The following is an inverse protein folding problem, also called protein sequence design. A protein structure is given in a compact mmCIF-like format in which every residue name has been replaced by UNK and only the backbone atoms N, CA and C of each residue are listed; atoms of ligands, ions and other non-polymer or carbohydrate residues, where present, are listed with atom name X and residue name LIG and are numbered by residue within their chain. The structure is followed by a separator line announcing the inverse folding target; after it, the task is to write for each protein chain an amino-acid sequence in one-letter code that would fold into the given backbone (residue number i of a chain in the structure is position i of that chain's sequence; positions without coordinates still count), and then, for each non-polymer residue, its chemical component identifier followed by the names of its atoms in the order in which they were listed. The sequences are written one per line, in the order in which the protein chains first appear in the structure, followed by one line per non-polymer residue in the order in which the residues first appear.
data_IF_431932475950
#
_entry.id   IF_431932475950
#
_cell.length_a   1.000
_cell.length_b   1.000
_cell.length_c   1.000
_cell.angle_alpha   90.00
_cell.angle_beta   90.00
_cell.angle_gamma   90.00
#
_symmetry.space_group_name_H-M   'P 1'
#
loop_
_entity.id
_entity.type
_entity.pdbx_description
1 polymer ?
#
# COMPACT_ATOMS: atom_id res chain seq x y z
N UNK A 1 31.33 -2.54 -1.22
CA UNK A 1 30.95 -4.19 -1.66
C UNK A 1 31.10 -4.68 -0.61
N UNK A 2 29.29 -5.22 -0.74
CA UNK A 2 28.86 -5.52 0.64
C UNK A 2 29.22 -7.02 0.75
N UNK A 3 29.50 -7.42 2.12
CA UNK A 3 29.74 -8.53 2.60
C UNK A 3 28.04 -9.97 2.95
N UNK A 4 28.09 -9.92 1.26
CA UNK A 4 26.63 -11.03 1.76
C UNK A 4 26.57 -12.39 1.95
N UNK A 5 25.84 -13.21 2.31
CA UNK A 5 25.55 -14.91 2.25
C UNK A 5 24.78 -15.27 1.09
N UNK A 6 25.08 -16.21 0.40
CA UNK A 6 23.93 -17.23 -0.40
C UNK A 6 24.11 -18.25 -0.11
N UNK A 7 23.34 -18.88 -1.27
CA UNK A 7 23.43 -20.24 -1.20
C UNK A 7 23.83 -21.25 -2.75
N UNK A 8 24.04 -19.77 -3.68
CA UNK A 8 24.26 -20.45 -5.03
C UNK A 8 24.99 -19.01 -5.34
N UNK A 9 25.94 -19.08 -6.26
CA UNK A 9 26.71 -18.20 -6.80
C UNK A 9 26.74 -18.80 -8.58
N UNK A 10 26.87 -17.31 -9.23
CA UNK A 10 27.22 -18.06 -10.77
C UNK A 10 28.75 -16.67 -10.84
N UNK A 11 29.36 -17.47 -11.41
CA UNK A 11 30.99 -17.09 -11.60
C UNK A 11 31.41 -17.44 -13.10
N UNK A 12 32.42 -16.78 -13.63
CA UNK A 12 33.17 -16.66 -14.58
C UNK A 12 34.81 -17.34 -14.66
N UNK A 13 35.23 -17.59 -14.88
CA UNK A 13 37.16 -17.90 -14.84
C UNK A 13 37.30 -17.85 -15.79
N UNK A 14 37.80 -16.90 -16.28
CA UNK A 14 38.53 -16.44 -17.53
C UNK A 14 40.53 -16.94 -17.73
N UNK A 15 40.38 -17.99 -19.17
CA UNK A 15 41.80 -18.37 -19.34
C UNK A 15 42.58 -19.01 -18.37
N UNK A 16 41.80 -20.61 -18.13
CA UNK A 16 41.72 -21.80 -17.40
C UNK A 16 42.83 -21.54 -16.99
N UNK A 17 43.77 -22.21 -18.57
CA UNK A 17 45.35 -22.51 -19.31
C UNK A 17 46.39 -21.52 -18.64
N UNK A 18 45.99 -20.24 -18.49
CA UNK A 18 47.20 -19.63 -18.78
C UNK A 18 46.97 -17.93 -18.16
N UNK A 19 48.08 -17.90 -17.05
CA UNK A 19 47.95 -16.20 -16.49
C UNK A 19 48.68 -15.52 -17.64
N UNK A 20 47.49 -14.82 -17.92
CA UNK A 20 47.77 -13.83 -18.85
C UNK A 20 47.55 -11.97 -18.20
N UNK A 21 49.16 -11.57 -18.59
CA UNK A 21 49.15 -10.29 -17.86
C UNK A 21 49.28 -9.57 -19.86
N UNK A 22 48.46 -8.60 -20.29
CA UNK A 22 48.06 -7.71 -20.95
C UNK A 22 49.14 -6.51 -21.41
N UNK A 23 49.46 -6.02 -22.19
CA UNK A 23 49.99 -4.91 -22.16
C UNK A 23 49.41 -3.85 -22.54
N UNK A 24 49.89 -2.65 -21.63
CA UNK A 24 49.57 -1.58 -21.52
C UNK A 24 49.67 -0.06 -21.82
N UNK A 25 49.19 0.72 -22.70
CA UNK A 25 49.68 1.89 -22.91
C UNK A 25 50.11 2.92 -22.00
N UNK A 26 50.63 4.26 -22.05
CA UNK A 26 50.91 5.15 -21.01
C UNK A 26 49.75 5.39 -20.16
N UNK A 27 48.45 5.25 -20.61
CA UNK A 27 47.49 5.61 -19.58
C UNK A 27 46.82 4.44 -19.27
N UNK A 28 47.18 3.71 -19.40
CA UNK A 28 46.71 2.32 -18.24
C UNK A 28 45.68 1.63 -19.20
N UNK A 29 45.38 2.01 -20.29
CA UNK A 29 44.21 0.70 -21.01
C UNK A 29 45.09 -0.33 -22.07
N UNK A 30 44.49 -1.36 -22.06
CA UNK A 30 44.83 -2.72 -22.78
C UNK A 30 45.24 -2.29 -24.17
N UNK A 31 46.14 -2.23 -24.47
CA UNK A 31 46.52 -2.25 -26.24
C UNK A 31 46.03 -3.67 -26.93
N UNK A 32 45.38 -3.67 -27.89
CA UNK A 32 44.79 -4.07 -28.70
C UNK A 32 45.57 -4.58 -30.18
N UNK A 33 45.55 -5.50 -31.10
CA UNK A 33 46.53 -5.70 -32.06
C UNK A 33 45.10 -5.22 -33.03
N UNK A 34 46.14 -5.38 -34.27
CA UNK A 34 44.81 -4.98 -35.64
C UNK A 34 43.75 -5.49 -36.16
N UNK A 35 43.45 -7.58 -35.04
CA UNK A 35 42.30 -7.74 -35.42
C UNK A 35 41.30 -7.76 -33.82
N UNK A 36 41.74 -6.37 -33.13
CA UNK A 36 40.99 -6.17 -31.92
C UNK A 36 41.00 -7.19 -30.63
N UNK A 37 42.58 -8.10 -30.62
CA UNK A 37 42.73 -8.94 -29.74
C UNK A 37 43.85 -7.93 -28.67
N UNK A 38 43.50 -8.53 -27.34
CA UNK A 38 44.90 -7.79 -26.08
C UNK A 38 46.20 -8.46 -26.98
N UNK A 39 47.21 -7.79 -26.60
CA UNK A 39 48.06 -8.24 -26.55
C UNK A 39 48.61 -8.54 -25.58
N UNK A 40 49.48 -9.92 -25.52
CA UNK A 40 49.72 -10.46 -24.04
C UNK A 40 51.13 -9.98 -23.89
N UNK A 41 51.41 -9.31 -22.86
CA UNK A 41 52.98 -9.08 -22.01
C UNK A 41 53.75 -10.38 -21.59
N UNK A 42 53.04 -11.32 -20.94
CA UNK A 42 53.13 -12.47 -20.47
C UNK A 42 52.20 -13.46 -20.01
N UNK A 43 52.67 -14.77 -20.51
CA UNK A 43 51.70 -15.97 -20.53
C UNK A 43 52.62 -16.85 -19.41
N UNK A 44 52.20 -17.47 -18.15
CA UNK A 44 52.38 -18.39 -17.81
C UNK A 44 51.23 -19.44 -17.37
N UNK A 45 51.74 -20.93 -17.76
CA UNK A 45 51.22 -21.95 -17.48
C UNK A 45 50.18 -21.94 -16.22
N UNK A 46 49.12 -22.38 -15.89
CA UNK A 46 48.35 -23.15 -14.45
C UNK A 46 48.76 -24.62 -14.53
N UNK A 47 47.67 -24.85 -13.45
CA UNK A 47 47.68 -26.30 -13.30
C UNK A 47 46.70 -26.66 -14.35
N UNK A 48 46.11 -25.98 -14.85
CA UNK A 48 45.09 -26.73 -16.22
C UNK A 48 45.75 -26.63 -17.38
N UNK A 49 46.95 -26.24 -17.76
CA UNK A 49 47.56 -25.83 -19.00
C UNK A 49 47.87 -27.42 -19.64
N UNK A 50 47.79 -28.55 -19.12
CA UNK A 50 47.66 -29.46 -20.05
C UNK A 50 46.75 -30.38 -19.41
N UNK A 51 45.57 -30.05 -19.20
CA UNK A 51 44.67 -30.96 -19.03
C UNK A 51 43.69 -30.81 -20.49
N UNK A 52 42.64 -31.63 -20.14
CA UNK A 52 41.69 -31.72 -21.36
C UNK A 52 40.56 -30.95 -20.85
N UNK A 53 39.88 -30.30 -22.08
CA UNK A 53 38.61 -29.18 -21.42
C UNK A 53 37.90 -29.86 -20.32
N UNK A 54 37.36 -31.67 -20.54
CA UNK A 54 36.62 -32.11 -19.63
C UNK A 54 37.22 -32.08 -17.64
N UNK A 55 38.90 -32.72 -18.39
CA UNK A 55 39.27 -32.70 -17.15
C UNK A 55 39.63 -31.74 -15.99
N UNK A 56 39.14 -30.46 -16.97
CA UNK A 56 39.48 -28.90 -16.36
C UNK A 56 37.97 -28.87 -15.84
N UNK A 57 36.84 -29.10 -16.32
CA UNK A 57 35.80 -29.00 -15.37
C UNK A 57 35.39 -29.82 -14.22
N UNK A 58 35.94 -31.24 -14.69
CA UNK A 58 36.07 -32.15 -13.49
C UNK A 58 37.02 -31.73 -12.62
N UNK A 59 37.90 -30.95 -12.42
CA UNK A 59 39.25 -30.72 -11.57
C UNK A 59 38.61 -29.65 -10.49
N UNK A 60 38.04 -28.49 -11.15
CA UNK A 60 37.37 -27.16 -10.90
C UNK A 60 36.07 -27.93 -10.36
N UNK A 61 35.28 -28.40 -10.27
CA UNK A 61 34.00 -29.01 -10.02
C UNK A 61 34.10 -29.81 -8.37
N UNK A 62 35.33 -30.72 -8.69
CA UNK A 62 36.02 -31.38 -7.35
C UNK A 62 36.38 -30.70 -6.78
N UNK A 63 37.22 -29.35 -6.90
CA UNK A 63 37.58 -28.00 -5.75
C UNK A 63 36.29 -27.75 -4.38
N UNK A 64 35.25 -27.32 -5.65
CA UNK A 64 34.06 -27.16 -4.86
C UNK A 64 33.42 -28.31 -4.07
N UNK A 65 32.62 -29.27 -4.25
CA UNK A 65 32.43 -29.88 -3.71
C UNK A 65 33.14 -31.00 -2.87
N UNK A 66 34.43 -31.53 -2.77
CA UNK A 66 35.32 -32.24 -2.48
C UNK A 66 35.15 -31.56 -0.67
N UNK A 67 34.75 -30.17 -0.70
CA UNK A 67 35.25 -29.12 0.68
C UNK A 67 33.80 -29.79 1.78
N UNK A 68 33.11 -30.52 0.87
CA UNK A 68 31.42 -30.38 2.07
C UNK A 68 30.28 -31.22 0.99
N UNK A 69 30.06 -32.63 1.38
CA UNK A 69 28.81 -33.64 0.70
C UNK A 69 27.62 -32.64 0.33
N UNK A 70 27.48 -31.53 0.66
CA UNK A 70 25.83 -30.61 0.69
C UNK A 70 26.33 -29.71 -0.31
N UNK A 71 27.54 -29.71 -1.15
CA UNK A 71 27.74 -28.82 -2.45
C UNK A 71 27.21 -29.48 -3.12
N UNK A 72 26.88 -28.63 -4.22
CA UNK A 72 26.91 -29.46 -5.71
C UNK A 72 26.95 -28.33 -6.86
N UNK A 73 26.99 -28.43 -7.78
CA UNK A 73 27.64 -27.30 -8.90
C UNK A 73 27.62 -27.84 -10.27
N UNK A 74 27.68 -27.10 -11.12
CA UNK A 74 27.90 -27.26 -12.63
C UNK A 74 29.25 -26.38 -12.83
N UNK A 75 29.84 -26.56 -14.02
CA UNK A 75 31.27 -26.09 -14.54
C UNK A 75 30.83 -26.34 -16.07
N UNK A 76 31.14 -25.43 -17.16
CA UNK A 76 30.60 -25.26 -18.55
C UNK A 76 32.17 -25.14 -18.92
N UNK A 77 33.22 -25.66 -19.94
CA UNK A 77 34.48 -24.62 -20.71
C UNK A 77 33.74 -24.34 -21.94
N UNK A 78 33.96 -23.15 -21.57
CA UNK A 78 33.47 -22.76 -22.48
C UNK A 78 34.57 -21.55 -23.86
N UNK A 79 34.21 -21.30 -25.59
CA UNK A 79 34.99 -20.33 -26.27
C UNK A 79 33.98 -19.50 -26.79
N UNK A 80 34.81 -18.51 -26.94
CA UNK A 80 34.09 -17.61 -27.39
C UNK A 80 34.27 -17.06 -28.60
N UNK A 81 33.72 -16.28 -29.79
CA UNK A 81 33.88 -16.38 -30.79
C UNK A 81 34.95 -15.59 -31.26
N UNK A 82 36.12 -15.22 -30.52
CA UNK A 82 37.67 -15.01 -30.90
C UNK A 82 38.70 -15.88 -29.96
N UNK A 83 38.11 -16.87 -29.78
CA UNK A 83 38.78 -18.12 -29.27
C UNK A 83 39.36 -18.23 -27.90
N UNK A 84 38.64 -17.24 -26.94
CA UNK A 84 39.00 -17.38 -25.41
C UNK A 84 38.24 -18.25 -24.91
N UNK A 85 38.84 -18.62 -23.97
CA UNK A 85 38.51 -19.52 -23.35
C UNK A 85 38.22 -19.76 -21.92
N UNK A 86 36.95 -19.79 -21.27
CA UNK A 86 36.48 -19.69 -20.09
C UNK A 86 35.50 -20.71 -19.15
N UNK A 87 35.58 -20.74 -18.44
CA UNK A 87 34.94 -21.50 -17.48
C UNK A 87 33.43 -20.36 -17.12
N UNK A 88 32.33 -21.12 -17.11
CA UNK A 88 30.99 -20.72 -16.65
C UNK A 88 30.67 -22.00 -15.58
N UNK A 89 30.77 -21.22 -14.19
CA UNK A 89 30.67 -22.13 -12.72
C UNK A 89 28.98 -21.81 -12.44
N UNK A 90 28.35 -22.58 -11.95
CA UNK A 90 26.96 -22.53 -10.76
C UNK A 90 27.52 -23.62 -9.74
N UNK A 91 27.80 -22.40 -8.64
CA UNK A 91 28.01 -23.12 -7.67
C UNK A 91 27.31 -23.60 -6.28
N UNK A 92 26.43 -24.39 -5.31
CA UNK A 92 25.52 -24.46 -5.00
C UNK A 92 25.96 -24.73 -3.56
N UNK A 93 25.44 -24.64 -2.07
CA UNK A 93 25.32 -25.26 -1.01
C UNK A 93 24.32 -25.15 -0.28
N UNK A 94 23.44 -26.48 0.76
CA UNK A 94 22.31 -26.34 1.61
C UNK A 94 22.60 -25.26 2.06
N UNK A 95 24.04 -25.12 2.31
CA UNK A 95 24.34 -23.78 3.96
C UNK A 95 24.95 -22.90 3.16
N UNK A 96 24.12 -21.94 4.37
CA UNK A 96 24.71 -20.01 3.44
C UNK A 96 26.30 -19.88 3.34
N UNK A 97 27.00 -19.30 2.47
CA UNK A 97 28.41 -19.65 2.49
C UNK A 97 29.04 -17.67 2.26
N UNK A 98 29.80 -17.15 2.25
CA UNK A 98 30.07 -16.13 1.72
C UNK A 98 31.35 -16.43 0.38
N UNK A 99 30.42 -16.02 -0.80
CA UNK A 99 31.34 -16.09 -2.19
C UNK A 99 32.35 -15.58 -2.41
N UNK A 100 32.27 -14.44 -2.28
CA UNK A 100 33.91 -13.55 -2.19
C UNK A 100 35.22 -14.05 -1.35
N UNK A 101 34.87 -14.75 -0.09
CA UNK A 101 36.01 -15.18 1.36
C UNK A 101 35.87 -16.84 0.57
N UNK A 102 34.95 -17.68 -0.09
CA UNK A 102 35.03 -19.04 -0.26
C UNK A 102 35.61 -19.62 -1.73
N UNK A 103 35.15 -18.70 -2.04
CA UNK A 103 35.29 -18.97 -3.98
C UNK A 103 37.02 -18.45 -4.75
N UNK A 104 37.33 -17.06 -3.99
CA UNK A 104 38.42 -16.72 -4.26
C UNK A 104 39.74 -17.77 -3.22
N UNK A 105 39.51 -17.99 -2.61
CA UNK A 105 40.15 -19.21 -1.92
C UNK A 105 40.57 -20.27 -2.98
N UNK A 106 39.22 -20.87 -3.42
CA UNK A 106 39.46 -21.88 -4.13
C UNK A 106 40.34 -21.46 -5.57
N UNK A 107 39.58 -20.03 -6.26
CA UNK A 107 40.12 -19.77 -7.41
C UNK A 107 40.27 -18.25 -7.10
N UNK A 108 41.41 -17.63 -7.65
CA UNK A 108 41.74 -16.44 -7.43
C UNK A 108 41.62 -15.66 -8.23
N UNK A 109 41.30 -16.05 -9.32
CA UNK A 109 40.50 -15.02 -10.75
C UNK A 109 38.84 -15.46 -10.83
N UNK A 110 38.40 -15.36 -9.89
CA UNK A 110 37.03 -15.71 -10.21
C UNK A 110 36.08 -14.25 -10.06
N UNK A 111 35.37 -14.52 -11.33
CA UNK A 111 34.46 -13.39 -11.62
C UNK A 111 33.01 -14.16 -11.12
N UNK A 112 32.60 -13.02 -10.21
CA UNK A 112 31.54 -13.42 -8.51
C UNK A 112 30.36 -12.79 -9.06
N UNK A 113 29.16 -13.34 -9.83
CA UNK A 113 27.96 -12.43 -9.86
C UNK A 113 27.07 -13.45 -9.02
N UNK A 114 25.85 -12.32 -8.80
CA UNK A 114 25.13 -12.64 -7.97
C UNK A 114 23.98 -13.68 -8.50
N UNK A 115 23.74 -14.85 -8.02
CA UNK A 115 22.14 -15.75 -8.61
C UNK A 115 21.38 -14.85 -8.25
N UNK A 116 20.73 -14.11 -8.74
CA UNK A 116 19.34 -13.01 -8.65
C UNK A 116 18.20 -14.01 -9.05
N UNK A 117 18.67 -15.87 -9.50
CA UNK A 117 16.94 -16.38 -10.52
C UNK A 117 17.08 -17.92 -9.85
N UNK A 118 15.68 -17.92 -10.25
CA UNK A 118 15.23 -18.60 -9.99
C UNK A 118 15.56 -20.26 -10.80
N UNK A 119 15.26 -21.45 -10.35
CA UNK A 119 15.34 -22.66 -11.20
C UNK A 119 15.90 -22.74 -12.99
N UNK A 120 14.63 -22.32 -13.40
CA UNK A 120 14.53 -22.12 -15.03
C UNK A 120 15.93 -21.13 -15.44
N UNK A 121 15.89 -19.88 -14.65
CA UNK A 121 17.01 -18.71 -15.04
C UNK A 121 18.56 -19.60 -14.51
N UNK A 122 18.91 -20.75 -14.15
CA UNK A 122 19.84 -21.12 -13.62
C UNK A 122 19.97 -22.39 -15.13
N UNK A 123 18.92 -22.99 -15.03
CA UNK A 123 18.93 -24.02 -16.35
C UNK A 123 18.85 -22.97 -17.99
N UNK A 124 18.47 -21.99 -18.06
CA UNK A 124 18.85 -20.96 -18.87
C UNK A 124 20.14 -20.62 -19.02
N UNK A 125 20.56 -20.20 -18.13
CA UNK A 125 22.25 -19.51 -17.89
C UNK A 125 23.60 -21.18 -18.76
N UNK A 126 23.02 -22.40 -17.95
CA UNK A 126 23.35 -23.24 -17.89
C UNK A 126 23.72 -23.99 -19.21
N UNK A 127 22.63 -23.61 -19.85
CA UNK A 127 22.45 -24.13 -21.39
C UNK A 127 22.56 -23.27 -22.33
N UNK A 128 22.98 -22.01 -22.10
CA UNK A 128 22.88 -20.45 -22.51
C UNK A 128 21.96 -20.54 -23.68
N UNK A 129 20.42 -20.80 -23.25
CA UNK A 129 19.38 -20.18 -23.75
C UNK A 129 18.83 -18.85 -23.45
N UNK A 130 18.28 -18.52 -24.65
CA UNK A 130 17.49 -17.17 -24.41
C UNK A 130 18.46 -16.13 -24.68
N UNK A 131 18.41 -15.14 -23.04
CA UNK A 131 18.85 -13.70 -22.72
C UNK A 131 20.12 -14.46 -22.80
N UNK A 132 20.90 -15.20 -22.40
CA UNK A 132 22.14 -15.59 -22.21
C UNK A 132 22.91 -16.26 -23.49
N UNK A 133 22.21 -16.41 -24.70
CA UNK A 133 23.00 -16.93 -25.72
C UNK A 133 23.82 -16.17 -26.57
N UNK A 134 25.04 -16.42 -26.03
CA UNK A 134 25.69 -15.27 -26.66
C UNK A 134 26.33 -15.70 -28.14
N UNK A 135 25.81 -14.91 -29.19
CA UNK A 135 26.18 -14.95 -30.48
C UNK A 135 27.94 -15.36 -30.56
N UNK A 136 28.18 -16.99 -30.92
CA UNK A 136 29.38 -17.09 -31.28
C UNK A 136 30.16 -18.30 -30.59
N UNK A 137 29.81 -18.27 -29.36
CA UNK A 137 30.17 -19.07 -28.18
C UNK A 137 29.80 -20.49 -28.32
N UNK A 138 31.12 -21.42 -27.77
CA UNK A 138 30.75 -22.65 -27.70
C UNK A 138 31.25 -22.91 -26.45
N UNK A 139 29.71 -24.24 -26.30
CA UNK A 139 30.35 -25.07 -25.26
C UNK A 139 30.58 -26.65 -25.75
N UNK A 140 31.93 -26.56 -24.82
CA UNK A 140 33.32 -27.85 -25.40
C UNK A 140 33.24 -28.54 -24.63
N UNK A 141 32.94 -28.46 -23.06
CA UNK A 141 32.41 -29.58 -22.09
C UNK A 141 31.84 -29.08 -20.86
N UNK A 142 31.31 -30.23 -20.65
CA UNK A 142 30.37 -30.01 -19.16
C UNK A 142 30.50 -31.16 -17.99
N UNK A 143 30.89 -30.53 -16.81
CA UNK A 143 30.74 -31.14 -15.55
C UNK A 143 29.78 -30.59 -14.64
N UNK A 144 28.70 -32.04 -13.87
CA UNK A 144 27.37 -31.30 -12.68
C UNK A 144 27.68 -32.40 -11.71
N UNK A 145 27.44 -32.26 -10.98
CA UNK A 145 27.43 -33.16 -9.16
C UNK A 145 26.27 -32.53 -8.79
N UNK A 146 25.10 -33.30 -8.49
CA UNK A 146 24.06 -33.43 -7.58
C UNK A 146 23.05 -32.24 -8.62
N UNK A 147 21.68 -31.80 -7.92
CA UNK A 147 20.89 -31.16 -8.76
C UNK A 147 20.69 -29.55 -8.22
N UNK A 148 21.09 -29.14 -9.68
CA UNK A 148 20.85 -27.65 -9.28
C UNK A 148 19.54 -27.25 -8.65
N UNK A 149 19.57 -26.47 -7.41
CA UNK A 149 18.17 -26.25 -7.18
C UNK A 149 18.02 -24.24 -7.37
N UNK A 150 19.02 -23.66 -8.10
CA UNK A 150 19.01 -22.16 -8.01
C UNK A 150 18.38 -21.59 -6.58
N UNK A 151 18.77 -20.61 -6.89
CA UNK A 151 18.02 -19.92 -5.49
C UNK A 151 16.98 -20.14 -4.83
N UNK A 152 16.70 -21.03 -4.56
CA UNK A 152 15.05 -21.25 -3.81
C UNK A 152 14.82 -20.26 -3.05
N UNK A 153 14.00 -19.11 -3.48
CA UNK A 153 13.51 -18.15 -2.41
C UNK A 153 13.73 -16.72 -2.64
N UNK A 154 13.20 -16.44 -3.62
CA UNK A 154 12.22 -14.76 -3.80
C UNK A 154 10.98 -15.55 -3.60
N UNK A 155 10.03 -15.74 -3.10
CA UNK A 155 8.65 -16.21 -2.99
C UNK A 155 7.89 -15.41 -3.96
N UNK A 156 7.91 -15.31 -5.56
CA UNK A 156 6.74 -14.83 -6.34
C UNK A 156 5.18 -15.46 -5.53
N UNK A 157 5.36 -16.17 -4.75
CA UNK A 157 3.68 -15.98 -4.19
C UNK A 157 3.53 -15.35 -2.84
N UNK A 158 4.35 -14.44 -2.18
CA UNK A 158 3.89 -13.62 -1.08
C UNK A 158 5.02 -12.32 -1.42
N UNK A 159 3.70 -11.12 -1.80
CA UNK A 159 3.76 -9.92 -1.97
C UNK A 159 4.46 -9.03 -0.60
N UNK A 160 5.52 -8.45 -0.72
CA UNK A 160 6.43 -7.96 -0.30
C UNK A 160 5.71 -6.85 0.67
N UNK A 161 6.62 -6.34 1.88
CA UNK A 161 6.12 -5.17 2.89
C UNK A 161 6.31 -3.88 1.62
N UNK A 162 7.50 -3.85 1.11
CA UNK A 162 7.71 -2.76 0.57
C UNK A 162 6.69 -2.26 -1.04
N UNK A 163 6.49 -4.06 -1.82
CA UNK A 163 5.05 -3.74 -2.61
C UNK A 163 4.27 -3.50 -1.70
N UNK A 164 3.60 -3.41 -0.65
CA UNK A 164 2.32 -3.47 -0.08
C UNK A 164 2.39 -2.02 -0.09
N UNK A 165 3.51 -1.17 0.77
CA UNK A 165 3.67 0.30 0.73
C UNK A 165 3.34 0.87 -0.87
N UNK A 166 4.27 0.36 -1.78
CA UNK A 166 4.38 1.03 -3.03
C UNK A 166 2.67 1.10 -3.62
N UNK A 167 2.08 0.05 -3.60
CA UNK A 167 0.83 -0.30 -4.08
C UNK A 167 -0.27 0.86 -3.15
N UNK A 168 -0.12 1.03 -1.96
CA UNK A 168 -1.12 1.76 -1.19
C UNK A 168 -0.81 3.48 -1.80
N UNK A 169 0.71 3.43 -1.80
CA UNK A 169 1.27 4.83 -2.44
C UNK A 169 0.52 5.32 -3.43
N UNK A 170 0.23 4.25 -4.64
CA UNK A 170 0.17 4.25 -6.10
C UNK A 170 -1.83 4.47 -6.10
N UNK A 171 -2.35 4.20 -5.00
CA UNK A 171 -3.73 4.90 -4.42
C UNK A 171 -4.97 3.32 -4.37
N UNK A 172 -3.97 2.13 -4.02
CA UNK A 172 -4.97 1.04 -3.84
C UNK A 172 -5.04 0.70 -2.48
N UNK A 173 -6.17 0.39 -1.99
CA UNK A 173 -6.74 0.19 -0.33
C UNK A 173 -6.19 -0.88 0.04
N UNK A 174 -6.14 -1.35 1.53
CA UNK A 174 -5.81 -2.78 2.08
C UNK A 174 -6.73 -3.87 1.16
N UNK A 175 -8.14 -3.33 0.81
CA UNK A 175 -8.87 -4.18 0.11
C UNK A 175 -8.31 -4.72 -0.89
N UNK A 176 -8.49 -3.40 -1.56
CA UNK A 176 -7.85 -4.02 -3.14
C UNK A 176 -6.52 -4.71 -3.29
N UNK A 177 -5.49 -4.51 -2.42
CA UNK A 177 -4.53 -5.79 -2.56
C UNK A 177 -4.82 -7.09 -1.76
N UNK A 178 -5.63 -7.22 -0.86
CA UNK A 178 -6.27 -8.13 -0.38
C UNK A 178 -6.74 -9.29 -1.68
N UNK A 179 -7.84 -8.52 -2.25
CA UNK A 179 -8.19 -8.90 -3.11
C UNK A 179 -7.12 -9.51 -4.49
N UNK A 180 -6.62 -8.58 -5.14
CA UNK A 180 -5.70 -8.86 -5.65
C UNK A 180 -4.48 -10.00 -5.57
N UNK A 181 -3.74 -9.64 -4.04
CA UNK A 181 -2.66 -10.92 -3.38
C UNK A 181 -3.39 -11.41 -1.91
N UNK A 182 -4.34 -12.38 -1.98
CA UNK A 182 -5.20 -12.77 -0.85
C UNK A 182 -4.29 -13.05 0.35
N UNK A 183 -3.01 -14.02 0.19
CA UNK A 183 -2.01 -14.09 1.37
C UNK A 183 -1.57 -13.10 1.56
N UNK A 184 -1.67 -11.05 1.43
CA UNK A 184 -1.06 -10.53 2.16
C UNK A 184 -2.30 -10.28 3.67
N UNK A 185 -3.59 -10.89 3.63
CA UNK A 185 -4.35 -11.33 4.33
C UNK A 185 -3.37 -11.31 5.88
N UNK A 186 -2.46 -12.60 5.55
CA UNK A 186 -1.26 -12.89 6.53
C UNK A 186 -0.83 -11.77 7.37
N UNK A 187 -0.74 -10.50 7.07
CA UNK A 187 0.16 -9.40 7.21
C UNK A 187 -0.69 -8.31 7.20
N UNK A 188 -2.09 -8.55 7.59
CA UNK A 188 -3.35 -7.49 7.78
C UNK A 188 -2.81 -6.46 8.23
N UNK A 189 -2.91 -6.58 9.90
CA UNK A 189 -2.26 -5.43 10.76
C UNK A 189 -1.21 -4.69 9.99
N UNK A 190 -0.16 -5.00 9.46
CA UNK A 190 1.17 -4.41 9.12
C UNK A 190 0.04 -2.99 7.22
N UNK A 191 -0.37 -3.81 6.37
CA UNK A 191 -0.78 -3.29 6.07
C UNK A 191 -2.07 -2.23 6.22
N UNK A 192 -2.81 -2.61 7.04
CA UNK A 192 -3.79 -1.44 7.71
C UNK A 192 -2.91 -0.20 8.18
N UNK A 193 -1.72 -0.17 9.12
CA UNK A 193 -1.24 -0.10 9.76
C UNK A 193 -0.67 1.27 9.04
N UNK A 194 -0.01 0.70 7.83
CA UNK A 194 0.83 1.49 6.75
C UNK A 194 -0.55 2.14 5.96
N UNK A 195 -1.36 1.61 5.77
CA UNK A 195 -2.57 2.57 4.74
C UNK A 195 -2.91 4.00 5.85
N UNK A 196 -3.30 3.57 7.45
CA UNK A 196 -3.66 4.44 7.65
C UNK A 196 -2.60 5.75 8.23
N UNK A 197 -1.34 5.21 8.56
CA UNK A 197 0.11 6.14 8.38
C UNK A 197 0.56 6.52 7.16
N UNK A 198 -0.01 6.41 6.21
CA UNK A 198 -0.04 7.03 4.30
C UNK A 198 -1.50 7.66 5.00
N UNK A 199 -2.54 7.75 5.25
CA UNK A 199 -3.66 8.36 5.33
C UNK A 199 -3.65 10.08 6.34
N UNK A 200 -2.57 9.96 7.37
CA UNK A 200 -1.75 10.43 8.48
C UNK A 200 -0.72 11.10 7.67
N UNK A 201 -0.06 10.67 7.27
CA UNK A 201 1.24 11.85 6.27
C UNK A 201 0.47 12.23 5.17
N UNK A 202 -0.56 12.59 4.39
CA UNK A 202 -1.03 12.99 3.77
C UNK A 202 -2.53 14.01 4.25
N UNK A 203 -2.64 13.96 5.51
CA UNK A 203 -3.73 14.57 5.91
C UNK A 203 -2.79 15.81 6.45
N UNK A 204 -2.97 17.30 6.31
CA UNK A 204 -2.22 18.71 7.17
C UNK A 204 -2.34 18.60 8.70
N UNK A 205 -1.94 19.13 9.50
CA UNK A 205 -1.68 19.33 10.55
C UNK A 205 -2.94 20.42 10.90
N UNK A 206 -3.36 21.39 10.27
CA UNK A 206 -4.60 22.11 10.10
C UNK A 206 -5.31 21.74 8.78
N UNK A 207 -6.87 21.25 8.99
CA UNK A 207 -7.88 20.56 8.11
C UNK A 207 -8.98 21.89 7.74
N UNK A 208 -9.13 21.71 6.40
CA UNK A 208 -10.71 22.26 6.33
C UNK A 208 -11.53 21.10 6.54
N UNK A 209 -12.22 21.61 7.82
CA UNK A 209 -12.73 20.50 8.31
C UNK A 209 -15.04 21.25 7.77
N UNK A 210 -15.43 20.52 7.28
CA UNK A 210 -16.98 20.53 7.02
C UNK A 210 -17.84 20.21 7.70
N UNK A 211 -18.74 20.27 8.44
CA UNK A 211 -19.95 20.00 9.54
C UNK A 211 -21.32 19.88 8.89
N UNK A 212 -21.59 18.80 8.73
CA UNK A 212 -23.39 18.83 8.07
C UNK A 212 -23.72 18.20 9.44
N UNK A 213 -25.05 19.42 9.93
CA UNK A 213 -25.97 18.47 11.07
C UNK A 213 -27.27 18.18 10.65
N UNK A 214 -27.59 17.15 10.06
CA UNK A 214 -29.07 16.62 9.71
C UNK A 214 -29.53 16.56 11.25
N UNK A 215 -31.16 17.01 11.13
CA UNK A 215 -31.81 16.95 12.41
C UNK A 215 -33.45 16.22 11.40
N UNK A 216 -34.22 16.11 12.61
CA UNK A 216 -35.17 15.84 12.23
C UNK A 216 -36.34 14.21 13.06
N UNK A 217 -37.15 14.19 13.00
CA UNK A 217 -37.86 12.93 13.40
C UNK A 217 -37.09 11.48 12.95
N UNK A 218 -37.67 10.19 13.63
CA UNK A 218 -37.53 9.49 13.22
C UNK A 218 -38.05 8.41 11.84
N UNK A 219 -37.41 8.01 10.81
CA UNK A 219 -38.10 7.46 9.70
C UNK A 219 -37.85 8.44 8.94
N UNK A 220 -37.19 9.69 9.11
CA UNK A 220 -36.98 10.70 7.95
C UNK A 220 -35.72 10.62 7.15
N UNK A 221 -34.78 9.39 6.96
CA UNK A 221 -33.96 9.30 5.99
C UNK A 221 -32.90 10.07 6.21
N UNK A 222 -32.58 10.45 7.32
CA UNK A 222 -31.47 11.00 8.12
C UNK A 222 -30.13 9.61 7.74
N UNK A 223 -30.27 8.54 8.42
CA UNK A 223 -29.10 7.68 8.11
C UNK A 223 -29.12 7.17 7.26
N UNK A 224 -29.84 7.34 5.81
CA UNK A 224 -29.61 6.71 4.42
C UNK A 224 -28.63 8.18 4.21
N UNK A 225 -28.16 9.24 4.64
CA UNK A 225 -27.32 9.99 4.22
C UNK A 225 -25.66 9.21 4.34
N UNK A 226 -25.57 7.85 4.76
CA UNK A 226 -24.78 6.80 4.70
C UNK A 226 -24.74 6.20 3.45
N UNK A 227 -25.60 5.91 2.96
CA UNK A 227 -25.64 5.02 1.61
C UNK A 227 -25.59 6.18 0.57
N UNK A 228 -26.01 7.49 0.93
CA UNK A 228 -25.77 8.78 -0.58
C UNK A 228 -24.35 8.67 -0.46
N UNK A 229 -23.45 9.13 0.91
CA UNK A 229 -21.85 9.58 0.81
C UNK A 229 -21.31 8.12 0.04
N UNK A 230 -21.80 6.42 0.72
CA UNK A 230 -21.16 5.72 -0.35
C UNK A 230 -21.42 5.44 -1.20
N UNK A 231 -22.31 5.43 -2.52
CA UNK A 231 -22.96 6.25 -3.39
C UNK A 231 -21.42 6.91 -4.14
N UNK A 232 -21.21 8.55 -3.37
CA UNK A 232 -20.24 9.38 -4.17
C UNK A 232 -19.23 9.23 -3.58
N UNK A 233 -18.41 8.66 -2.67
CA UNK A 233 -17.31 8.78 -2.30
C UNK A 233 -16.74 7.30 -1.78
N UNK A 234 -17.18 5.93 -2.14
CA UNK A 234 -17.06 4.97 -1.90
C UNK A 234 -17.09 4.51 0.00
N UNK A 235 -17.59 3.20 0.18
CA UNK A 235 -17.67 3.35 1.55
C UNK A 235 -15.93 2.75 2.60
N UNK A 236 -15.00 2.92 1.24
CA UNK A 236 -13.96 3.34 2.30
C UNK A 236 -13.12 4.13 2.86
N UNK A 237 -13.96 5.38 2.30
CA UNK A 237 -13.40 6.84 2.37
C UNK A 237 -14.43 7.34 3.73
N UNK A 238 -15.42 6.14 4.29
CA UNK A 238 -16.37 6.90 5.75
C UNK A 238 -16.25 5.75 6.70
N UNK A 239 -16.40 6.63 7.96
CA UNK A 239 -15.97 6.35 9.11
C UNK A 239 -17.59 6.16 9.81
N UNK A 240 -18.71 5.20 10.03
CA UNK A 240 -19.87 5.57 10.54
C UNK A 240 -19.52 5.53 11.88
N UNK A 241 -19.70 6.24 13.15
CA UNK A 241 -19.82 5.58 14.44
C UNK A 241 -21.05 5.40 14.89
N UNK A 242 -21.53 4.29 14.83
CA UNK A 242 -22.76 3.88 15.41
C UNK A 242 -22.56 3.48 17.12
N UNK A 243 -21.93 3.00 18.03
CA UNK A 243 -21.51 2.79 19.15
C UNK A 243 -20.30 4.13 19.66
N UNK A 244 -20.97 4.27 20.70
CA UNK A 244 -20.81 5.21 21.39
C UNK A 244 -19.87 5.12 22.76
N UNK A 245 -19.26 4.12 22.89
CA UNK A 245 -18.56 3.45 23.83
C UNK A 245 -17.09 3.23 23.66
N UNK A 246 -17.15 2.72 22.31
CA UNK A 246 -15.80 2.95 21.52
C UNK A 246 -15.65 3.74 20.40
N UNK A 247 -16.14 4.96 20.48
CA UNK A 247 -16.67 5.28 18.75
C UNK A 247 -15.40 5.38 17.70
N UNK A 248 -14.33 5.47 17.98
CA UNK A 248 -12.72 5.08 17.28
C UNK A 248 -12.21 3.77 17.10
N UNK A 249 -12.58 2.87 17.73
CA UNK A 249 -12.07 1.73 17.43
C UNK A 249 -11.31 1.19 16.32
N UNK A 250 -12.42 1.23 15.26
CA UNK A 250 -12.49 1.02 13.71
C UNK A 250 -11.77 1.67 12.70
N UNK A 251 -10.93 3.09 13.48
CA UNK A 251 -11.36 4.55 12.57
C UNK A 251 -9.56 3.90 12.11
N UNK A 252 -9.83 4.37 11.03
CA UNK A 252 -8.42 4.22 9.33
C UNK A 252 -8.35 5.69 9.19
N UNK A 253 -8.31 6.24 9.16
CA UNK A 253 -8.03 7.66 8.48
C UNK A 253 -9.33 8.20 7.88
N UNK A 254 -10.28 7.44 7.60
CA UNK A 254 -11.40 7.85 6.59
C UNK A 254 -11.44 9.61 6.98
N UNK A 255 -11.58 9.89 5.51
CA UNK A 255 -11.79 11.61 5.04
C UNK A 255 -13.25 11.85 5.64
N UNK A 256 -14.54 11.15 5.60
CA UNK A 256 -15.72 11.30 6.16
C UNK A 256 -16.08 10.79 7.15
N UNK A 257 -16.17 11.76 8.10
CA UNK A 257 -16.95 10.89 9.76
C UNK A 257 -18.54 11.15 9.74
N UNK A 258 -18.98 9.73 9.85
CA UNK A 258 -20.36 10.22 10.35
C UNK A 258 -20.82 9.76 11.85
N UNK A 259 -21.56 10.89 12.36
CA UNK A 259 -22.05 10.37 13.81
C UNK A 259 -23.62 10.31 13.93
N UNK A 260 -23.46 8.33 13.34
CA UNK A 260 -25.16 8.23 13.22
C UNK A 260 -25.74 8.16 15.00
N UNK A 261 -27.21 8.73 14.40
CA UNK A 261 -28.00 8.45 15.97
C UNK A 261 -27.38 9.63 16.94
N UNK A 262 -26.99 10.62 16.52
CA UNK A 262 -26.52 11.49 17.91
C UNK A 262 -26.69 11.92 18.94
N UNK A 263 -26.87 11.39 19.98
CA UNK A 263 -27.96 12.04 21.08
C UNK A 263 -27.03 12.91 22.44
N UNK A 264 -26.14 12.93 22.12
CA UNK A 264 -25.26 14.07 23.07
C UNK A 264 -24.17 13.03 23.92
N UNK A 265 -23.96 11.92 23.85
CA UNK A 265 -23.24 10.56 24.40
C UNK A 265 -21.53 10.80 24.45
N UNK A 266 -21.72 11.66 23.50
CA UNK A 266 -20.32 12.60 23.46
C UNK A 266 -20.40 13.76 24.38
N UNK A 267 -19.07 14.05 25.09
CA UNK A 267 -19.08 15.21 26.21
C UNK A 267 -19.39 16.50 24.94
N UNK A 268 -19.60 17.56 25.77
CA UNK A 268 -19.75 18.46 24.82
C UNK A 268 -18.01 19.80 24.53
N UNK A 269 -17.06 19.11 25.59
CA UNK A 269 -15.58 19.35 25.14
C UNK A 269 -14.83 18.51 24.05
N UNK A 270 -15.26 16.78 23.98
CA UNK A 270 -14.84 16.63 23.29
C UNK A 270 -15.37 16.61 22.17
N UNK A 271 -16.68 16.68 21.86
CA UNK A 271 -17.42 17.29 20.13
C UNK A 271 -16.59 18.18 19.73
N UNK A 272 -16.17 19.18 20.34
CA UNK A 272 -15.19 20.61 20.32
C UNK A 272 -13.94 19.88 19.36
N UNK A 273 -13.76 19.25 19.95
CA UNK A 273 -12.32 18.07 19.22
C UNK A 273 -12.08 17.76 18.42
N UNK A 274 -13.48 16.75 18.30
CA UNK A 274 -13.79 16.11 17.12
C UNK A 274 -14.09 17.25 15.25
N UNK A 275 -14.41 18.06 16.17
CA UNK A 275 -14.80 19.42 14.94
C UNK A 275 -14.18 20.51 14.75
N UNK A 276 -12.76 20.04 15.15
CA UNK A 276 -11.75 21.22 15.44
C UNK A 276 -11.07 21.24 13.85
N UNK A 277 -10.52 21.81 13.47
CA UNK A 277 -9.55 22.11 12.35
C UNK A 277 -8.46 21.70 12.74
N UNK A 278 -7.86 21.72 13.98
CA UNK A 278 -6.42 20.50 14.46
C UNK A 278 -6.39 19.38 14.03
N UNK A 279 -5.69 19.07 13.99
CA UNK A 279 -5.59 17.49 14.22
C UNK A 279 -4.82 17.09 15.13
N UNK A 280 -6.49 15.98 16.40
CA UNK A 280 -6.05 15.86 18.08
C UNK A 280 -5.93 14.25 17.76
N UNK A 281 -5.94 14.10 19.10
CA UNK A 281 -5.57 12.35 19.53
C UNK A 281 -7.10 12.31 19.96
N UNK A 282 -7.70 11.20 19.21
CA UNK A 282 -8.57 10.62 19.92
C UNK A 282 -9.01 9.16 20.41
N UNK A 283 -9.34 8.84 21.65
CA UNK A 283 -9.40 7.87 22.54
C UNK A 283 -9.71 6.52 21.41
N UNK A 284 -9.04 5.28 21.48
CA UNK A 284 -9.47 4.22 20.95
C UNK A 284 -8.85 3.08 22.54
N UNK A 285 -9.35 2.00 22.31
CA UNK A 285 -8.74 0.62 23.02
C UNK A 285 -7.33 0.76 22.56
N UNK A 286 -6.62 0.32 21.79
CA UNK A 286 -5.61 -0.12 21.67
C UNK A 286 -4.62 0.85 21.37
N UNK A 287 -4.90 1.89 20.65
CA UNK A 287 -3.73 2.93 20.23
C UNK A 287 -4.71 4.07 20.07
N UNK A 288 -4.39 5.55 20.46
CA UNK A 288 -4.98 6.74 20.40
C UNK A 288 -5.26 7.00 18.99
N UNK A 289 -5.97 7.36 18.08
CA UNK A 289 -6.27 7.65 16.39
C UNK A 289 -5.94 9.22 16.18
N UNK A 290 -5.67 9.62 15.32
CA UNK A 290 -5.41 11.08 14.54
C UNK A 290 -6.47 11.35 14.27
N UNK A 291 -7.39 12.68 14.69
CA UNK A 291 -8.59 13.17 13.43
C UNK A 291 -8.02 13.29 12.32
N UNK A 292 -8.64 12.87 11.49
CA UNK A 292 -7.99 12.57 9.63
C UNK A 292 -9.32 13.38 9.13
N UNK A 293 -10.19 13.27 9.69
CA UNK A 293 -11.61 13.75 8.65
C UNK A 293 -11.52 15.10 8.36
N UNK A 294 -12.32 15.17 6.69
CA UNK A 294 -12.37 16.73 6.26
C UNK A 294 -13.92 16.87 6.53
N UNK A 295 -14.45 15.99 6.12
CA UNK A 295 -15.96 15.87 5.76
C UNK A 295 -16.65 15.48 7.35
N UNK A 296 -17.74 16.23 8.10
CA UNK A 296 -18.26 15.15 9.14
C UNK A 296 -19.95 15.38 9.14
N UNK A 297 -20.78 14.40 9.48
CA UNK A 297 -21.78 14.12 9.02
C UNK A 297 -22.62 13.92 10.45
N UNK A 298 -23.14 14.59 11.03
CA UNK A 298 -24.06 14.20 12.48
C UNK A 298 -25.31 14.28 12.17
N UNK A 299 -26.16 12.77 12.48
CA UNK A 299 -27.36 12.54 12.51
C UNK A 299 -27.74 12.86 13.52
N UNK A 300 -29.29 13.48 14.18
CA UNK A 300 -29.95 13.28 15.19
C UNK A 300 -31.41 13.85 15.57
N UNK A 301 -31.98 13.08 16.51
CA UNK A 301 -33.55 14.03 16.19
C UNK A 301 -33.68 15.32 16.99
N UNK A 302 -32.29 15.82 17.55
CA UNK A 302 -32.08 16.92 17.98
C UNK A 302 -30.87 18.05 17.44
N UNK A 303 -31.61 19.57 17.60
CA UNK A 303 -30.67 20.09 17.35
C UNK A 303 -29.22 20.17 17.78
N UNK A 304 -28.32 20.91 18.34
CA UNK A 304 -26.96 21.14 18.68
C UNK A 304 -27.38 21.92 19.84
N UNK A 305 -27.95 22.74 20.01
CA UNK A 305 -28.65 23.93 20.95
C UNK A 305 -29.29 23.02 21.84
N UNK A 306 -30.24 22.08 21.64
CA UNK A 306 -31.04 20.94 22.29
C UNK A 306 -30.48 20.21 22.73
N UNK A 307 -29.06 19.77 22.36
CA UNK A 307 -28.42 19.00 23.38
C UNK A 307 -27.64 18.93 24.20
N UNK A 308 -27.09 19.98 23.87
CA UNK A 308 -25.54 21.02 24.91
C UNK A 308 -26.62 22.50 25.67
N UNK A 309 -27.69 22.54 25.67
CA UNK A 309 -28.09 23.74 26.33
C UNK A 309 -27.44 23.71 27.60
N UNK A 310 -28.05 22.67 28.48
CA UNK A 310 -27.62 22.73 29.96
C UNK A 310 -25.69 22.97 30.20
N UNK A 311 -25.06 22.59 29.38
CA UNK A 311 -23.43 22.30 29.43
C UNK A 311 -23.34 23.65 29.07
N UNK A 312 -23.71 24.13 28.42
CA UNK A 312 -23.69 25.89 27.90
C UNK A 312 -24.05 26.89 29.31
N UNK A 313 -25.16 26.45 29.86
CA UNK A 313 -26.06 27.12 31.07
C UNK A 313 -24.52 27.27 32.20
N UNK A 314 -23.56 26.45 32.27
CA UNK A 314 -22.87 26.21 33.68
C UNK A 314 -21.93 28.08 33.79
N UNK A 315 -21.91 28.91 34.62
CA UNK A 315 -22.04 30.07 34.58
C UNK A 315 -20.32 30.71 35.27
N UNK A 316 -19.79 31.13 33.91
CA UNK A 316 -18.60 31.30 33.86
C UNK A 316 -18.28 32.54 32.42
N UNK A 317 -18.97 33.03 32.11
CA UNK A 317 -19.56 33.82 31.25
C UNK A 317 -18.73 33.95 29.88
N UNK A 318 -18.31 32.79 29.18
CA UNK A 318 -17.32 32.37 27.99
C UNK A 318 -18.69 31.97 27.19
N UNK A 319 -18.67 32.32 25.94
CA UNK A 319 -19.84 32.34 24.68
C UNK A 319 -19.39 30.69 24.13
N UNK A 320 -20.26 29.95 25.28
CA UNK A 320 -20.19 28.43 24.60
C UNK A 320 -20.97 27.76 23.86
N UNK A 321 -22.01 28.07 23.01
CA UNK A 321 -22.29 27.64 22.19
C UNK A 321 -21.92 27.89 20.95
N UNK A 322 -21.85 29.01 20.75
CA UNK A 322 -21.21 30.19 20.01
C UNK A 322 -19.80 29.16 19.12
N UNK A 323 -19.28 28.65 20.22
CA UNK A 323 -18.10 27.46 19.95
C UNK A 323 -18.67 26.38 19.40
N UNK A 324 -19.24 25.44 19.47
CA UNK A 324 -20.30 24.67 18.51
C UNK A 324 -20.68 25.07 17.45
N UNK A 325 -21.32 25.84 17.33
CA UNK A 325 -22.06 26.87 16.35
C UNK A 325 -20.97 27.14 15.10
N UNK A 326 -20.42 27.80 15.26
CA UNK A 326 -18.95 28.61 14.47
C UNK A 326 -18.21 27.01 13.33
N UNK A 327 -18.36 25.57 13.86
CA UNK A 327 -17.93 24.50 13.67
C UNK A 327 -18.97 23.80 12.48
N UNK A 328 -20.22 24.34 12.70
CA UNK A 328 -21.16 23.76 11.90
C UNK A 328 -21.64 24.91 10.68
N UNK A 329 -21.39 24.13 9.62
CA UNK A 329 -21.35 24.74 7.47
C UNK A 329 -23.11 24.80 7.56
N UNK A 330 -23.40 23.61 8.05
CA UNK A 330 -25.06 23.91 7.61
C UNK A 330 -25.75 22.88 9.00
N UNK A 331 -26.97 23.22 9.03
CA UNK A 331 -28.05 22.25 9.36
C UNK A 331 -28.76 22.13 8.72
N UNK A 332 -29.46 20.79 8.16
CA UNK A 332 -30.25 20.33 7.84
C UNK A 332 -31.60 19.35 8.39
N UNK A 333 -32.69 20.16 8.04
CA UNK A 333 -34.10 19.83 8.22
C UNK A 333 -34.44 18.45 7.46
N UNK A 334 -34.73 17.34 8.01
CA UNK A 334 -34.74 16.26 7.48
C UNK A 334 -36.20 15.37 7.89
N UNK A 335 -37.50 15.70 6.78
CA UNK A 335 -38.67 15.29 6.90
C UNK A 335 -39.29 14.32 5.81
N UNK A 336 -40.20 13.95 6.26
CA UNK A 336 -41.12 13.05 5.03
C UNK A 336 -42.08 13.66 4.93
N UNK A 337 -42.53 13.42 3.71
CA UNK A 337 -44.00 13.76 3.28
C UNK A 337 -44.48 13.32 1.77
N UNK A 338 -46.44 12.93 2.72
CA UNK A 338 -47.04 11.57 1.88
C UNK A 338 -47.61 12.51 1.18
N UNK A 339 -47.90 12.02 -0.19
CA UNK A 339 -48.65 12.80 -1.16
C UNK A 339 -50.21 12.28 -0.64
N UNK A 340 -50.81 13.76 -0.93
CA UNK A 340 -52.11 13.26 -0.51
C UNK A 340 -52.82 11.98 -0.83
N UNK A 341 -52.77 11.64 -2.31
CA UNK A 341 -53.14 10.44 -3.18
C UNK A 341 -52.48 9.13 -2.78
N UNK A 342 -51.35 9.33 -2.00
CA UNK A 342 -50.93 8.05 -1.20
C UNK A 342 -49.74 7.68 -2.22
N UNK A 343 -49.42 8.67 -3.36
CA UNK A 343 -48.55 7.81 -4.82
C UNK A 343 -47.40 7.35 -4.18
N UNK A 344 -46.84 7.73 -3.03
CA UNK A 344 -45.52 7.48 -2.76
C UNK A 344 -45.36 8.65 -1.37
N UNK A 345 -44.07 8.41 -0.83
CA UNK A 345 -43.46 9.28 0.48
C UNK A 345 -41.91 9.75 -0.35
N UNK A 346 -42.12 11.16 -0.27
CA UNK A 346 -40.73 11.76 -0.19
C UNK A 346 -39.63 12.21 1.10
N UNK A 347 -38.74 12.09 0.91
CA UNK A 347 -37.48 12.22 2.06
C UNK A 347 -37.63 13.52 1.54
N UNK A 348 -37.41 14.50 2.27
CA UNK A 348 -37.20 15.91 2.16
C UNK A 348 -35.68 16.25 2.61
N UNK A 349 -35.07 16.96 2.40
CA UNK A 349 -33.40 17.63 3.35
C UNK A 349 -33.97 19.07 2.52
N UNK A 350 -34.00 19.83 4.15
CA UNK A 350 -34.50 21.71 4.03
C UNK A 350 -32.98 21.78 4.54
N UNK A 351 -32.28 23.10 4.08
CA UNK A 351 -31.31 23.99 4.58
C UNK A 351 -31.72 25.05 5.14
N UNK A 352 -31.55 25.05 6.78
CA UNK A 352 -31.94 25.91 7.81
C UNK A 352 -30.96 26.69 7.36
N UNK A 353 -31.72 28.06 6.93
CA UNK A 353 -31.28 29.79 7.39
C UNK A 353 -30.83 29.61 8.69
N UNK A 354 -29.63 29.55 9.68
CA UNK A 354 -29.59 29.55 10.87
C UNK A 354 -28.22 30.60 10.93
N UNK A 355 -28.09 31.62 11.82
CA UNK A 355 -27.31 32.25 12.31
C UNK A 355 -26.43 32.10 13.58
N UNK A 356 -25.35 32.80 14.37
CA UNK A 356 -24.98 32.00 15.61
C UNK A 356 -26.07 32.74 16.88
N UNK A 357 -26.88 33.41 16.41
CA UNK A 357 -27.92 33.56 17.43
C UNK A 357 -29.10 33.27 17.40
N UNK A 358 -29.56 32.16 16.30
CA UNK A 358 -31.11 31.65 16.18
C UNK A 358 -30.90 30.91 17.43
N UNK A 359 -31.70 30.89 17.99
CA UNK A 359 -32.51 29.90 19.10
C UNK A 359 -33.20 28.79 18.17
N UNK A 360 -32.81 27.36 19.17
CA UNK A 360 -33.70 25.92 18.71
C UNK A 360 -35.18 26.36 18.41
N UNK A 361 -36.03 27.59 19.35
CA UNK A 361 -37.34 27.44 19.12
C UNK A 361 -37.91 27.81 17.55
N UNK A 362 -36.70 28.88 17.25
CA UNK A 362 -37.46 29.92 15.82
C UNK A 362 -36.77 28.35 14.78
N UNK A 363 -35.12 27.92 14.61
CA UNK A 363 -35.44 26.83 13.77
C UNK A 363 -36.36 26.11 13.45
N UNK A 364 -36.96 25.44 14.76
CA UNK A 364 -37.94 24.63 14.73
C UNK A 364 -39.50 25.39 14.39
N UNK A 365 -39.66 26.50 14.38
CA UNK A 365 -40.79 26.94 13.76
C UNK A 365 -40.85 27.38 12.45
N UNK A 366 -39.26 27.62 11.91
CA UNK A 366 -39.39 27.42 10.63
C UNK A 366 -39.29 26.55 10.12
N UNK A 367 -38.88 25.15 10.26
CA UNK A 367 -38.95 23.75 10.28
C UNK A 367 -40.27 23.49 9.87
N UNK A 368 -41.12 23.87 10.97
CA UNK A 368 -42.90 23.96 11.28
C UNK A 368 -43.24 24.37 9.72
N UNK A 369 -43.29 25.77 9.92
CA UNK A 369 -43.79 26.05 8.47
C UNK A 369 -43.12 25.81 7.06
N UNK A 370 -41.95 25.30 6.58
CA UNK A 370 -41.53 24.56 5.22
C UNK A 370 -42.44 23.17 5.36
N UNK A 371 -42.49 22.42 6.46
CA UNK A 371 -43.34 21.35 6.86
C UNK A 371 -44.68 21.44 5.93
N UNK A 372 -45.13 22.43 6.87
CA UNK A 372 -46.81 22.98 6.49
C UNK A 372 -46.92 23.35 5.10
N UNK A 373 -45.96 24.09 4.53
CA UNK A 373 -46.31 24.78 3.26
C UNK A 373 -45.94 23.63 2.11
N UNK A 374 -45.11 22.78 2.38
CA UNK A 374 -44.72 21.12 1.72
C UNK A 374 -45.99 20.68 1.49
N UNK A 375 -47.00 20.45 2.65
CA UNK A 375 -48.39 19.49 2.83
C UNK A 375 -48.94 20.73 2.33
N UNK A 376 -49.33 21.66 1.84
CA UNK A 376 -50.55 22.53 1.16
C UNK A 376 -50.28 22.55 -0.15
N UNK A 377 -48.84 22.85 -0.60
CA UNK A 377 -49.09 23.25 -1.69
C UNK A 377 -47.89 22.17 -2.90
N UNK A 378 -47.75 20.90 -2.04
CA UNK A 378 -46.95 19.74 -2.97
C UNK A 378 -45.38 20.53 -2.78
N UNK A 379 -44.47 19.50 -3.45
CA UNK A 379 -43.03 19.19 -3.83
C UNK A 379 -42.86 20.52 -5.02
N UNK A 380 -44.25 21.19 -5.29
CA UNK A 380 -44.00 22.41 -6.31
C UNK A 380 -43.54 23.43 -5.98
N UNK A 381 -43.57 23.82 -5.33
CA UNK A 381 -42.75 25.29 -4.62
C UNK A 381 -41.22 24.97 -4.30
N UNK A 382 -40.64 24.92 -5.10
CA UNK A 382 -39.10 24.67 -4.98
C UNK A 382 -38.89 26.26 -3.93
N UNK A 383 -38.90 26.18 -2.73
CA UNK A 383 -37.81 26.81 -1.69
C UNK A 383 -36.27 26.58 -1.79
N UNK A 384 -35.51 28.03 -1.78
CA UNK A 384 -34.39 27.46 -1.65
C UNK A 384 -33.95 26.99 -0.77
N UNK A 385 -32.91 26.18 -1.21
CA UNK A 385 -32.71 25.26 0.04
C UNK A 385 -33.18 23.87 0.21
N UNK A 386 -34.55 23.72 -0.20
CA UNK A 386 -35.52 22.49 -0.94
C UNK A 386 -34.57 21.27 -1.46
N UNK A 387 -34.49 19.76 -1.59
CA UNK A 387 -33.73 18.69 -1.74
C UNK A 387 -35.17 17.60 -1.58
N UNK A 388 -35.40 16.69 -2.14
CA UNK A 388 -36.35 15.78 -2.42
C UNK A 388 -35.86 14.56 -3.13
N UNK A 389 -35.99 13.02 -2.04
CA UNK A 389 -36.05 11.82 -2.82
C UNK A 389 -37.03 11.12 -2.81
N UNK A 390 -37.72 11.12 -4.47
CA UNK A 390 -38.97 10.08 -4.47
C UNK A 390 -38.77 8.83 -3.79
N UNK A 391 -39.48 8.16 -3.17
CA UNK A 391 -39.79 6.73 -2.75
C UNK A 391 -41.00 6.34 -3.07
N UNK A 392 -41.65 5.27 -4.35
CA UNK A 392 -42.71 4.89 -4.60
C UNK A 392 -43.19 4.32 -3.04
N UNK A 393 -44.57 4.22 -3.25
CA UNK A 393 -44.98 3.28 -1.70
C UNK A 393 -45.74 2.23 -2.63
N UNK A 394 -44.84 1.02 -2.50
CA UNK A 394 -45.14 -0.23 -3.34
C UNK A 394 -46.58 -0.81 -2.10
N UNK A 395 -47.71 -0.54 -2.54
CA UNK A 395 -48.67 -1.31 -1.94
C UNK A 395 -49.88 -0.97 -2.86
N UNK A 396 -49.77 -1.54 -3.95
CA UNK A 396 -51.40 -1.86 -4.30
C UNK A 396 -51.29 -3.11 -5.65
N UNK A 397 -50.97 -4.62 -5.38
CA UNK A 397 -51.80 -5.64 -5.91
C UNK A 397 -52.02 -6.50 -4.54
#
# INVERSE_FOLDING_TARGET
MAEFNCRSAFCVINNPRYDITYKHNEEGEIIKDENGKAVILKQEPTEYHSLTEQQICDDVLNKWVGDDDKRTGAVLFCVSALGLEHLHCVFESEKTFRPLSALKKLFPKVHIEITKGNKKQVEDYINKVGKFEEKGEKIIAKSQVGEIKGCQGKRNDLISMSDIRDLIYSGQTPNDIYRQFPQAIKSKTATEELFYLYRKDNTPPERDVKVHWLFGGTGCGKSYTYIELCEKHGDVNIYRVTDYDHPFDGYQGEPILILDEFRGRISYSYLLILLDKYRSQVSARYSNKMTLWTEVYITSPFLPTELYQKAAERNDGIDKLEQLTRRIDDIVYCFKYTAENNSGTFYCKYNVDFDLHCDSHAIREQCSHVRHEVSQMGLFTLMDGLTSKFVENKSQS
#
